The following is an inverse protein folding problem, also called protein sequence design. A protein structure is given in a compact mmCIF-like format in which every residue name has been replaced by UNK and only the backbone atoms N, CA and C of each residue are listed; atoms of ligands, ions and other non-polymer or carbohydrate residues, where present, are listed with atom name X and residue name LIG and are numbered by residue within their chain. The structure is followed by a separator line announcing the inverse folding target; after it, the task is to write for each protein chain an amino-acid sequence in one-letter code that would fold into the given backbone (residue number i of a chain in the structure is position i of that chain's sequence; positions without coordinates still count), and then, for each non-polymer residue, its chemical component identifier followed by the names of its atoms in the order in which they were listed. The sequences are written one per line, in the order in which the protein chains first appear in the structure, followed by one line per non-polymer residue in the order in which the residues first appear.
data_IF_271170166054
#
_entry.id   IF_271170166054
#
_cell.length_a   1.000
_cell.length_b   1.000
_cell.length_c   1.000
_cell.angle_alpha   90.00
_cell.angle_beta   90.00
_cell.angle_gamma   90.00
#
_symmetry.space_group_name_H-M   'P 1'
#
loop_
_entity.id
_entity.type
_entity.pdbx_description
1 polymer ?
#
# COMPACT_ATOMS: atom_id res chain seq x y z
N UNK A 1 -6.70 3.71 -36.67
CA UNK A 1 -7.18 4.64 -36.11
C UNK A 1 -7.89 4.59 -34.59
N UNK A 2 -7.05 5.01 -33.58
CA UNK A 2 -7.95 5.26 -32.35
C UNK A 2 -9.20 5.95 -32.00
N UNK A 3 -10.10 6.12 -32.74
CA UNK A 3 -11.21 6.19 -32.62
C UNK A 3 -11.63 5.62 -31.45
N UNK A 4 -12.95 6.12 -30.66
CA UNK A 4 -13.91 5.54 -30.16
C UNK A 4 -14.14 4.69 -30.25
N UNK A 5 -14.74 3.39 -29.33
CA UNK A 5 -15.36 2.60 -29.63
C UNK A 5 -16.44 2.47 -28.82
N UNK A 6 -17.95 2.01 -28.98
CA UNK A 6 -18.65 2.23 -28.21
C UNK A 6 -19.27 0.38 -27.45
N UNK A 7 -18.54 -0.47 -28.73
CA UNK A 7 -18.58 -1.78 -28.20
C UNK A 7 -17.82 -2.05 -26.67
N UNK A 8 -18.60 -2.39 -25.87
CA UNK A 8 -18.12 -3.08 -24.38
C UNK A 8 -17.21 -4.11 -24.21
N UNK A 9 -17.57 -5.04 -24.85
CA UNK A 9 -16.33 -5.55 -25.06
C UNK A 9 -14.74 -5.71 -25.58
N UNK A 10 -14.87 -4.45 -26.55
CA UNK A 10 -13.81 -3.80 -27.15
C UNK A 10 -12.75 -3.00 -26.27
N UNK A 11 -14.11 -2.31 -25.55
CA UNK A 11 -13.56 -1.61 -24.17
C UNK A 11 -13.01 -2.06 -22.96
N UNK A 12 -13.94 -3.24 -22.71
CA UNK A 12 -13.28 -4.12 -21.50
C UNK A 12 -11.89 -4.83 -21.89
N UNK A 13 -12.16 -5.49 -22.75
CA UNK A 13 -10.34 -5.92 -23.24
C UNK A 13 -9.22 -5.08 -23.10
N UNK A 14 -9.65 -3.56 -23.70
CA UNK A 14 -8.44 -2.63 -23.50
C UNK A 14 -8.48 -2.29 -22.17
N UNK A 15 -9.22 -2.16 -21.49
CA UNK A 15 -9.11 -1.70 -19.93
C UNK A 15 -8.06 -2.86 -19.10
N UNK A 16 -8.92 -4.25 -19.12
CA UNK A 16 -8.18 -5.03 -18.96
C UNK A 16 -6.29 -5.53 -18.91
N UNK A 17 -6.31 -5.44 -20.10
CA UNK A 17 -4.92 -4.86 -21.21
C UNK A 17 -4.23 -4.31 -19.70
N UNK A 18 -4.89 -2.64 -19.45
CA UNK A 18 -4.39 -1.82 -19.34
C UNK A 18 -4.18 -1.86 -17.58
N UNK A 19 -4.69 -2.59 -17.16
CA UNK A 19 -4.78 -2.60 -15.42
C UNK A 19 -3.64 -4.24 -15.63
N UNK A 20 -3.63 -4.76 -16.52
CA UNK A 20 -2.50 -6.25 -16.10
C UNK A 20 -1.38 -5.62 -16.23
N UNK A 21 -1.11 -4.84 -17.11
CA UNK A 21 0.60 -4.06 -17.04
C UNK A 21 0.85 -3.39 -15.63
N UNK A 22 -0.03 -2.85 -14.98
CA UNK A 22 0.31 -2.33 -13.92
C UNK A 22 0.81 -4.00 -12.59
N UNK A 23 -0.61 -4.67 -12.46
CA UNK A 23 -1.13 -5.89 -11.70
C UNK A 23 0.15 -6.63 -11.51
N UNK A 24 0.57 -7.00 -13.11
CA UNK A 24 1.64 -7.84 -13.13
C UNK A 24 3.08 -7.51 -12.79
N UNK A 25 3.40 -5.95 -12.54
CA UNK A 25 4.57 -5.33 -12.06
C UNK A 25 4.25 -5.14 -10.43
N UNK A 26 3.10 -5.48 -9.77
CA UNK A 26 3.23 -5.54 -8.69
C UNK A 26 4.61 -4.63 -7.74
N UNK A 27 5.33 -6.65 -8.00
CA UNK A 27 6.41 -6.47 -6.81
C UNK A 27 7.55 -5.76 -7.09
N UNK A 28 7.34 -4.86 -8.60
CA UNK A 28 8.51 -3.95 -8.49
C UNK A 28 7.90 -2.55 -8.66
N UNK A 29 6.56 -1.92 -8.20
CA UNK A 29 5.85 -0.91 -8.16
C UNK A 29 5.39 -0.60 -6.60
N UNK A 30 5.64 -1.75 -5.85
CA UNK A 30 5.04 -1.43 -4.54
C UNK A 30 5.90 -1.56 -3.66
N UNK A 31 6.11 0.13 -3.29
CA UNK A 31 7.09 0.50 -1.92
C UNK A 31 6.11 0.98 -0.67
N UNK A 32 7.29 0.30 0.27
CA UNK A 32 6.46 0.38 1.68
C UNK A 32 7.70 1.09 2.49
N UNK A 33 7.20 2.20 3.27
CA UNK A 33 7.93 2.75 4.55
C UNK A 33 7.26 1.18 5.70
N UNK A 34 7.95 0.90 6.84
CA UNK A 34 8.02 -0.19 7.55
C UNK A 34 9.12 0.09 8.84
N UNK A 35 8.21 0.37 10.05
CA UNK A 35 9.49 0.32 11.52
C UNK A 35 8.05 -0.72 12.39
N UNK A 36 9.94 -1.12 13.14
CA UNK A 36 9.30 -1.88 14.19
C UNK A 36 7.97 -3.01 14.01
N UNK A 37 8.35 -3.51 12.69
CA UNK A 37 6.88 -4.04 12.83
C UNK A 37 7.47 -6.34 13.41
N UNK A 38 8.44 -6.43 13.53
CA UNK A 38 8.86 -7.35 14.48
C UNK A 38 8.65 -7.66 15.81
N UNK A 39 7.68 -8.67 16.03
CA UNK A 39 6.67 -9.01 17.05
C UNK A 39 5.75 -8.01 17.49
N UNK A 40 5.47 -6.91 16.56
CA UNK A 40 4.41 -5.99 17.07
C UNK A 40 3.21 -6.95 17.24
N UNK A 41 2.09 -6.69 18.28
CA UNK A 41 1.18 -6.58 18.69
C UNK A 41 0.01 -5.49 18.02
N UNK A 42 0.28 -4.77 17.14
CA UNK A 42 -0.70 -3.77 16.84
C UNK A 42 0.19 -3.27 15.68
N UNK A 43 -0.47 -3.25 14.40
CA UNK A 43 0.28 -2.25 13.39
C UNK A 43 -0.97 -1.53 12.92
N UNK A 44 -0.18 -0.35 13.01
CA UNK A 44 -1.21 1.51 12.50
C UNK A 44 -0.43 1.31 11.06
N UNK A 45 -1.50 1.03 10.27
CA UNK A 45 -1.51 1.79 8.49
C UNK A 45 -1.92 3.10 8.64
N UNK A 46 -0.89 3.50 7.72
CA UNK A 46 -1.42 4.84 7.45
C UNK A 46 -0.69 5.46 6.21
N UNK A 47 -1.16 6.11 5.54
CA UNK A 47 -0.19 6.79 4.20
C UNK A 47 -0.88 8.20 4.41
N UNK A 48 -0.09 8.88 3.37
CA UNK A 48 -0.43 10.68 2.93
C UNK A 48 0.16 11.28 4.37
N UNK A 49 -0.53 12.63 4.32
CA UNK A 49 -0.07 13.40 5.40
C UNK A 49 0.06 12.62 6.74
N UNK A 50 -1.00 12.32 7.10
CA UNK A 50 -1.45 11.30 8.27
C UNK A 50 -0.36 10.72 9.03
N UNK A 51 0.62 9.52 8.10
CA UNK A 51 1.43 9.16 8.04
C UNK A 51 2.79 9.81 9.13
N UNK A 52 2.92 11.04 8.88
CA UNK A 52 4.11 12.06 9.47
C UNK A 52 2.94 12.04 11.45
N UNK A 53 2.22 12.61 11.23
CA UNK A 53 1.48 12.22 12.55
C UNK A 53 1.88 11.20 13.35
N UNK A 54 1.59 9.89 13.28
CA UNK A 54 1.54 8.60 13.47
C UNK A 54 2.58 8.33 13.61
N UNK A 55 3.93 8.65 12.80
CA UNK A 55 4.92 8.26 12.93
C UNK A 55 5.72 9.17 14.23
N UNK A 56 5.27 10.37 14.35
CA UNK A 56 5.54 10.95 15.97
C UNK A 56 5.24 10.84 17.34
N UNK A 57 3.86 10.04 17.01
CA UNK A 57 2.88 9.60 18.00
C UNK A 57 3.51 8.64 18.53
N UNK A 58 4.10 7.41 17.63
CA UNK A 58 4.46 6.53 17.91
C UNK A 58 6.06 6.27 18.52
N UNK A 59 6.67 7.74 18.44
CA UNK A 59 7.89 7.72 19.09
C UNK A 59 7.86 7.98 20.37
N UNK A 60 6.65 9.18 20.59
CA UNK A 60 6.47 9.48 22.20
C UNK A 60 5.82 8.36 22.63
N UNK A 61 4.91 7.61 22.13
CA UNK A 61 4.30 6.06 22.78
C UNK A 61 5.26 4.84 23.36
N UNK A 62 6.29 4.55 22.19
CA UNK A 62 7.67 4.06 22.52
C UNK A 62 8.51 4.10 23.51
N UNK A 63 8.41 5.56 24.12
CA UNK A 63 9.29 6.36 25.41
C UNK A 63 8.28 5.62 26.35
N UNK A 64 6.59 5.54 26.64
CA UNK A 64 6.06 5.41 27.99
C UNK A 64 6.00 4.08 27.83
N UNK A 65 5.54 3.09 26.81
CA UNK A 65 4.75 2.14 27.06
C UNK A 65 5.67 0.68 26.70
N UNK A 66 5.31 -0.57 26.85
CA UNK A 66 6.15 -1.30 26.69
C UNK A 66 5.74 -2.02 25.61
N UNK A 67 4.18 -1.84 25.36
CA UNK A 67 3.65 -2.48 23.87
C UNK A 67 4.04 -2.77 22.73
N UNK A 68 4.77 -3.73 21.98
CA UNK A 68 5.01 -3.39 21.05
C UNK A 68 4.34 -2.64 20.31
N UNK A 69 4.50 -1.47 19.10
CA UNK A 69 3.12 -1.02 18.24
C UNK A 69 4.26 -0.88 16.82
N UNK A 70 4.06 -1.65 15.70
CA UNK A 70 4.66 -1.52 14.25
C UNK A 70 4.12 -0.12 13.68
N UNK A 71 4.48 0.08 12.37
CA UNK A 71 4.11 0.79 11.47
C UNK A 71 4.43 0.21 10.03
N UNK A 72 3.26 0.54 8.99
CA UNK A 72 3.13 -0.03 7.64
C UNK A 72 2.91 1.65 7.22
N UNK A 73 3.57 2.11 5.90
CA UNK A 73 3.26 3.07 5.24
C UNK A 73 3.37 2.68 4.01
N UNK A 74 2.09 2.45 3.26
CA UNK A 74 1.91 2.60 1.68
C UNK A 74 2.71 3.48 1.07
N UNK A 75 3.35 3.83 0.42
CA UNK A 75 3.89 5.03 -0.36
C UNK A 75 3.35 4.74 -1.91
N UNK A 76 2.92 3.46 -2.26
CA UNK A 76 1.95 2.91 -2.98
C UNK A 76 1.05 2.54 -2.93
N UNK A 77 -0.08 3.04 -3.22
CA UNK A 77 -1.56 2.80 -2.71
C UNK A 77 -2.67 1.69 -3.80
N UNK A 78 -2.52 2.41 -4.73
CA UNK A 78 -1.97 1.03 -6.00
C UNK A 78 -1.00 1.00 -6.83
N UNK A 79 -0.83 -0.13 -7.61
CA UNK A 79 -1.41 -1.72 -7.35
C UNK A 79 -1.29 -1.72 -5.91
N UNK A 80 -2.37 -2.53 -4.74
CA UNK A 80 -2.53 -2.71 -3.61
C UNK A 80 -1.62 -3.27 -2.83
N UNK A 81 -0.34 -3.00 -1.76
CA UNK A 81 0.13 -3.64 -1.26
C UNK A 81 0.10 -5.00 -0.40
N UNK A 82 -0.80 -5.51 -0.84
CA UNK A 82 -1.95 -7.14 -0.03
C UNK A 82 -0.77 -8.24 0.03
N UNK A 83 0.22 -8.19 -0.80
CA UNK A 83 1.04 -9.39 -0.73
C UNK A 83 1.86 -8.97 0.42
N UNK A 84 2.65 -7.72 0.36
CA UNK A 84 2.85 -7.46 1.58
C UNK A 84 2.58 -7.44 2.87
N UNK A 85 1.21 -6.88 2.95
CA UNK A 85 0.96 -6.70 4.17
C UNK A 85 0.44 -8.29 4.46
N UNK A 86 0.21 -9.33 4.09
CA UNK A 86 -0.15 -10.51 4.19
C UNK A 86 0.61 -10.96 4.92
N UNK A 87 2.22 -10.34 4.95
CA UNK A 87 3.76 -11.57 5.61
C UNK A 87 3.98 -10.83 6.52
N UNK A 88 3.29 -9.39 7.23
CA UNK A 88 3.05 -8.81 8.42
C UNK A 88 2.01 -8.99 9.47
#
# INVERSE_FOLDING_TARGET
IGFPTEDAKIGGDLIDRLFHKIEFKQDIINENEEMDLEGAEIIIIAYGSVSLAVKEALKDYNKESKQKVGFFRPKTLWPSPAKRLKEI
#
